data_IF_174917765672
#
_entry.id   IF_174917765672
#
_cell.length_a   1.000
_cell.length_b   1.000
_cell.length_c   1.000
_cell.angle_alpha   90.00
_cell.angle_beta   90.00
_cell.angle_gamma   90.00
#
_symmetry.space_group_name_H-M   'P 1'
#
loop_
_entity.id
_entity.type
_entity.pdbx_description
1 polymer ?
#
# COMPACT_ATOMS: atom_id res chain seq x y z
N UNK A 1 -7.49 -15.16 16.24
CA UNK A 1 -7.93 -15.56 17.11
C UNK A 1 -7.72 -13.91 18.09
N UNK A 2 -8.52 -12.82 17.36
CA UNK A 2 -8.98 -11.62 17.96
C UNK A 2 -9.21 -12.08 19.53
N UNK A 3 -8.58 -11.56 20.55
CA UNK A 3 -9.27 -11.82 21.61
C UNK A 3 -10.47 -10.72 21.93
N UNK A 4 -11.99 -11.85 22.32
CA UNK A 4 -12.84 -11.25 22.42
C UNK A 4 -12.84 -10.07 23.54
N UNK A 5 -13.52 -8.95 23.12
CA UNK A 5 -13.53 -8.02 24.13
C UNK A 5 -14.34 -8.27 25.21
N UNK A 6 -14.61 -8.14 26.73
CA UNK A 6 -15.35 -8.05 27.49
C UNK A 6 -16.99 -7.59 26.91
N UNK A 7 -17.09 -6.79 25.92
CA UNK A 7 -18.12 -6.38 25.47
C UNK A 7 -18.76 -7.59 24.14
N UNK A 8 -17.96 -8.10 23.84
CA UNK A 8 -18.19 -9.07 22.54
C UNK A 8 -18.35 -10.29 23.47
N UNK A 9 -17.98 -10.55 24.39
CA UNK A 9 -18.63 -11.37 25.23
C UNK A 9 -19.74 -11.20 25.54
N UNK A 10 -20.01 -10.31 26.23
CA UNK A 10 -21.52 -9.58 26.75
C UNK A 10 -22.57 -9.65 25.45
N UNK A 11 -22.53 -9.43 24.55
CA UNK A 11 -23.24 -9.15 23.46
C UNK A 11 -23.59 -11.11 22.53
N UNK A 12 -22.28 -11.73 22.82
CA UNK A 12 -22.51 -13.62 22.19
C UNK A 12 -23.79 -13.80 23.55
N UNK A 13 -23.61 -13.55 24.58
CA UNK A 13 -23.94 -14.34 25.37
C UNK A 13 -25.56 -13.81 25.60
N UNK A 14 -25.75 -12.34 25.54
CA UNK A 14 -27.11 -12.11 25.07
C UNK A 14 -27.90 -12.01 23.73
N UNK A 15 -27.28 -13.06 23.22
CA UNK A 15 -27.83 -13.21 21.81
C UNK A 15 -28.02 -12.17 20.27
N UNK A 16 -27.46 -11.14 20.96
CA UNK A 16 -27.67 -9.93 19.89
C UNK A 16 -26.03 -10.03 18.71
N UNK A 17 -25.00 -10.62 19.32
CA UNK A 17 -23.97 -11.65 18.52
C UNK A 17 -23.64 -12.46 17.94
N UNK A 18 -23.46 -13.17 16.69
CA UNK A 18 -23.40 -14.53 16.45
C UNK A 18 -22.48 -14.56 15.38
N UNK A 19 -21.27 -14.72 16.30
CA UNK A 19 -19.60 -14.62 15.36
C UNK A 19 -19.88 -15.76 14.15
N UNK A 20 -20.39 -16.44 13.96
CA UNK A 20 -20.81 -18.07 13.30
C UNK A 20 -21.05 -17.03 12.19
N UNK A 21 -22.11 -16.35 12.03
CA UNK A 21 -22.71 -15.17 11.03
C UNK A 21 -21.84 -13.71 10.24
N UNK A 22 -20.88 -13.90 10.73
CA UNK A 22 -20.02 -13.08 9.98
C UNK A 22 -19.51 -13.64 8.71
N UNK A 23 -19.64 -12.84 7.63
CA UNK A 23 -19.87 -13.09 6.29
C UNK A 23 -18.50 -11.81 5.68
N UNK A 24 -17.92 -12.69 5.20
CA UNK A 24 -16.30 -11.54 4.74
C UNK A 24 -16.80 -11.22 3.20
N UNK A 25 -17.34 -9.66 3.29
CA UNK A 25 -18.08 -9.28 2.27
C UNK A 25 -17.13 -8.67 1.26
N UNK A 26 -15.66 -8.61 1.42
CA UNK A 26 -14.71 -7.69 0.64
C UNK A 26 -14.76 -7.82 -0.84
N UNK A 27 -14.53 -6.96 -1.93
CA UNK A 27 -14.44 -7.02 -3.50
C UNK A 27 -12.63 -7.02 -4.11
N UNK A 28 -13.05 -8.11 -4.71
CA UNK A 28 -11.28 -8.08 -5.30
C UNK A 28 -11.69 -8.23 -6.59
N UNK A 29 -10.62 -7.29 -7.56
CA UNK A 29 -10.85 -8.15 -8.66
C UNK A 29 -9.19 -7.41 -9.70
N UNK A 30 -9.44 -7.91 -10.65
CA UNK A 30 -8.13 -7.60 -11.85
C UNK A 30 -8.73 -7.20 -13.24
N UNK A 31 -7.90 -6.55 -13.47
CA UNK A 31 -8.06 -5.37 -15.21
C UNK A 31 -6.77 -5.71 -15.54
N UNK A 32 -6.54 -6.41 -16.83
CA UNK A 32 -5.44 -6.56 -17.73
C UNK A 32 -6.04 -6.18 -19.26
N UNK A 33 -4.85 -5.85 -20.16
CA UNK A 33 -4.50 -5.42 -21.34
C UNK A 33 -4.07 -6.86 -22.09
N UNK A 34 -4.73 -8.31 -22.56
CA UNK A 34 -4.33 -9.14 -23.38
C UNK A 34 -3.30 -9.29 -23.84
N UNK A 35 -2.75 -7.85 -24.60
CA UNK A 35 -2.06 -7.25 -25.57
C UNK A 35 -0.62 -7.31 -24.90
N UNK A 36 -1.05 -7.15 -23.32
CA UNK A 36 0.50 -6.74 -23.13
C UNK A 36 0.83 -5.24 -22.90
N UNK A 37 0.02 -4.29 -23.31
CA UNK A 37 0.47 -3.03 -23.72
C UNK A 37 -0.15 -2.18 -22.96
N UNK A 38 0.71 -1.32 -21.90
CA UNK A 38 0.07 -0.31 -20.55
C UNK A 38 -1.21 0.70 -21.46
N UNK A 39 -1.89 0.53 -21.19
CA UNK A 39 -3.14 1.84 -20.96
C UNK A 39 -3.69 2.17 -19.70
N UNK A 40 -4.43 3.45 -20.32
CA UNK A 40 -4.72 4.57 -19.45
C UNK A 40 -6.21 3.73 -18.94
N UNK A 41 -7.04 3.35 -20.05
CA UNK A 41 -8.32 2.48 -19.96
C UNK A 41 -8.04 1.25 -18.64
N UNK A 42 -7.20 0.79 -18.83
CA UNK A 42 -6.73 -0.04 -17.54
C UNK A 42 -6.89 -0.09 -16.20
N UNK A 43 -6.43 1.52 -15.95
CA UNK A 43 -6.55 2.07 -14.81
C UNK A 43 -8.32 2.70 -14.25
N UNK A 44 -8.34 3.47 -15.39
CA UNK A 44 -9.69 3.96 -15.40
C UNK A 44 -10.92 2.84 -15.46
N UNK A 45 -10.48 1.91 -15.52
CA UNK A 45 -11.53 0.33 -15.73
C UNK A 45 -11.33 -0.53 -13.81
N UNK A 46 -10.50 -0.23 -13.84
CA UNK A 46 -9.75 -0.46 -12.19
C UNK A 46 -10.51 0.41 -11.49
N UNK A 47 -10.62 1.68 -11.80
CA UNK A 47 -10.97 2.89 -10.65
C UNK A 47 -12.84 2.99 -10.50
N UNK A 48 -13.41 2.58 -11.80
CA UNK A 48 -14.71 2.32 -11.97
C UNK A 48 -15.40 1.13 -11.29
N UNK A 49 -14.54 -0.01 -11.52
CA UNK A 49 -15.07 -1.33 -11.15
C UNK A 49 -15.07 -0.98 -9.53
N UNK A 50 -13.94 -0.58 -8.63
CA UNK A 50 -13.51 -0.12 -7.32
C UNK A 50 -14.39 0.61 -6.77
N UNK A 51 -15.18 2.12 -7.81
CA UNK A 51 -16.37 2.72 -7.54
C UNK A 51 -17.63 1.51 -7.36
N UNK A 52 -17.88 0.84 -8.20
CA UNK A 52 -18.82 -0.42 -8.13
C UNK A 52 -19.22 -1.32 -6.91
N UNK A 53 -18.01 -1.40 -6.08
CA UNK A 53 -17.85 -2.57 -4.88
C UNK A 53 -18.29 -1.80 -3.66
N UNK A 54 -18.29 -0.37 -3.86
CA UNK A 54 -18.66 0.31 -2.29
C UNK A 54 -19.82 -1.14 -1.64
N UNK A 55 -20.89 -1.15 -2.11
CA UNK A 55 -21.49 -2.14 -1.45
C UNK A 55 -21.42 -3.21 -0.23
N UNK A 56 -20.16 -3.11 -1.12
CA UNK A 56 -19.42 -4.85 -0.52
C UNK A 56 -18.69 -4.35 0.86
N UNK A 57 -18.07 -3.05 1.32
CA UNK A 57 -17.29 -2.43 1.84
C UNK A 57 -18.35 -1.95 3.12
N UNK A 58 -17.68 -2.39 4.75
CA UNK A 58 -18.29 -1.89 5.54
C UNK A 58 -17.81 -0.02 5.42
N UNK A 59 -18.86 0.68 5.63
CA UNK A 59 -18.54 2.29 5.93
C UNK A 59 -19.05 2.37 7.60
N UNK A 60 -17.70 3.25 8.28
CA UNK A 60 -18.09 3.05 9.68
C UNK A 60 -19.34 4.39 9.59
N UNK A 61 -19.76 4.95 10.65
CA UNK A 61 -20.76 5.67 11.51
C UNK A 61 -20.58 7.15 10.87
N UNK A 62 -18.72 7.65 10.51
CA UNK A 62 -19.36 8.89 9.74
C UNK A 62 -19.67 8.98 8.35
N UNK A 63 -19.97 7.82 7.58
CA UNK A 63 -19.91 7.83 6.34
C UNK A 63 -19.27 7.81 5.29
N UNK A 64 -17.77 8.39 5.86
CA UNK A 64 -16.58 8.58 5.16
C UNK A 64 -15.40 7.50 5.25
N UNK A 65 -15.49 6.94 6.45
CA UNK A 65 -13.95 6.13 6.97
C UNK A 65 -14.72 4.78 6.41
N UNK A 66 -14.29 3.99 5.21
CA UNK A 66 -14.01 3.01 5.16
C UNK A 66 -12.95 1.96 6.01
N UNK A 67 -13.11 0.83 5.34
CA UNK A 67 -12.18 -0.34 6.22
C UNK A 67 -10.82 -0.34 5.27
N UNK A 68 -10.84 -0.45 3.98
CA UNK A 68 -9.63 0.41 3.38
C UNK A 68 -9.89 -0.42 1.97
N UNK A 69 -9.30 0.62 1.05
CA UNK A 69 -9.35 0.32 -0.68
C UNK A 69 -8.16 0.92 -1.13
N UNK A 70 -7.76 -0.13 -2.30
CA UNK A 70 -6.72 0.46 -2.49
C UNK A 70 -6.55 -0.23 -4.01
N UNK A 71 -5.32 -0.04 -4.81
CA UNK A 71 -5.31 -0.34 -6.28
C UNK A 71 -3.64 -0.09 -6.70
N UNK A 72 -3.29 -1.70 -6.96
CA UNK A 72 -1.88 -2.19 -7.70
C UNK A 72 -1.91 -1.69 -9.12
N UNK A 73 -0.60 -0.83 -9.40
CA UNK A 73 -0.92 -0.84 -10.88
C UNK A 73 1.07 -0.79 -11.13
N UNK A 74 1.08 -1.52 -12.62
CA UNK A 74 2.13 -0.98 -12.99
C UNK A 74 2.85 0.43 -12.89
N UNK A 75 3.90 0.44 -12.52
CA UNK A 75 4.77 1.78 -12.27
C UNK A 75 4.56 3.19 -13.31
N UNK A 76 4.32 3.79 -13.82
CA UNK A 76 3.86 4.69 -15.06
C UNK A 76 5.42 5.74 -14.86
N UNK A 77 6.29 5.08 -15.18
CA UNK A 77 7.71 5.69 -15.32
C UNK A 77 7.30 7.48 -16.11
N UNK A 78 6.76 8.10 -17.12
CA UNK A 78 6.35 8.66 -17.82
C UNK A 78 6.05 9.98 -16.68
N UNK A 79 5.39 9.70 -15.62
CA UNK A 79 5.06 10.46 -14.40
C UNK A 79 5.29 11.17 -13.31
N UNK A 80 6.70 9.74 -13.05
CA UNK A 80 7.16 9.85 -12.28
C UNK A 80 8.74 10.94 -12.92
N UNK A 81 9.54 10.85 -14.32
CA UNK A 81 10.03 11.93 -14.84
C UNK A 81 9.97 13.06 -14.72
N UNK A 82 8.88 13.75 -15.17
CA UNK A 82 8.17 14.98 -14.60
C UNK A 82 8.37 15.16 -12.77
N UNK A 83 8.01 14.08 -12.14
CA UNK A 83 8.46 14.37 -10.86
C UNK A 83 9.87 14.64 -10.34
N UNK A 84 10.89 14.27 -10.76
CA UNK A 84 12.33 14.09 -11.12
C UNK A 84 12.71 15.25 -11.34
N UNK A 85 12.15 16.16 -12.93
CA UNK A 85 12.18 17.23 -12.68
C UNK A 85 11.94 18.51 -12.09
N UNK A 86 10.86 18.23 -11.72
CA UNK A 86 10.40 19.31 -10.24
C UNK A 86 11.12 19.33 -8.80
N UNK A 87 11.71 18.15 -8.71
CA UNK A 87 12.96 18.28 -7.55
C UNK A 87 14.16 18.49 -8.19
N UNK A 88 14.23 19.09 -9.34
CA UNK A 88 15.61 19.55 -9.26
C UNK A 88 16.89 18.75 -10.66
N UNK A 89 16.19 17.58 -9.95
CA UNK A 89 16.98 16.35 -10.95
C UNK A 89 16.79 15.99 -12.47
N UNK A 90 17.68 15.50 -13.13
CA UNK A 90 17.80 15.03 -14.17
C UNK A 90 16.95 13.80 -14.40
N UNK A 91 15.86 12.95 -14.96
CA UNK A 91 15.61 11.58 -15.49
C UNK A 91 16.96 11.04 -16.30
N UNK A 92 17.59 9.82 -15.69
CA UNK A 92 18.77 9.13 -16.18
C UNK A 92 18.07 8.08 -16.47
N UNK A 93 18.98 7.55 -17.90
CA UNK A 93 18.47 6.55 -17.94
C UNK A 93 18.45 5.18 -17.94
N UNK A 94 18.62 5.25 -16.44
CA UNK A 94 18.24 4.20 -15.41
C UNK A 94 17.00 3.09 -15.50
N UNK A 95 16.91 2.17 -14.37
CA UNK A 95 15.61 1.58 -14.64
C UNK A 95 15.34 2.79 -13.00
N UNK A 96 13.95 3.41 -13.40
CA UNK A 96 13.42 4.12 -11.96
C UNK A 96 12.61 3.35 -11.24
N UNK A 97 12.72 3.05 -10.01
CA UNK A 97 12.17 2.44 -8.73
C UNK A 97 11.08 3.85 -8.06
N UNK A 98 10.40 3.27 -7.46
CA UNK A 98 9.42 4.43 -6.38
C UNK A 98 9.07 3.46 -5.33
N UNK A 99 9.65 3.45 -4.00
CA UNK A 99 8.87 3.69 -2.57
C UNK A 99 7.59 4.47 -2.32
N UNK A 100 6.59 3.76 -1.95
CA UNK A 100 5.49 4.16 -1.43
C UNK A 100 5.60 3.79 -0.22
N UNK A 101 5.62 4.75 0.99
CA UNK A 101 6.03 5.08 2.20
C UNK A 101 4.57 5.79 2.75
N UNK A 102 4.15 5.03 3.95
CA UNK A 102 3.54 5.66 5.40
C UNK A 102 4.63 6.35 6.48
N UNK A 103 4.59 7.30 6.43
CA UNK A 103 5.42 7.76 7.76
C UNK A 103 5.03 8.15 8.79
N UNK A 104 5.40 8.10 10.32
CA UNK A 104 5.00 8.94 11.23
C UNK A 104 4.53 10.43 11.31
N UNK A 105 3.50 10.78 11.34
CA UNK A 105 2.77 11.47 10.82
C UNK A 105 2.93 12.91 12.31
N UNK A 106 3.18 12.69 13.62
CA UNK A 106 2.88 13.33 14.63
C UNK A 106 4.39 13.43 15.48
N UNK A 107 4.91 12.64 14.74
CA UNK A 107 6.47 12.99 15.39
C UNK A 107 7.67 12.60 14.07
N UNK A 108 7.74 13.96 14.24
CA UNK A 108 8.79 14.62 13.31
C UNK A 108 10.41 13.84 13.39
N UNK A 109 10.67 13.70 14.66
CA UNK A 109 11.96 13.24 15.05
C UNK A 109 12.04 11.37 14.24
N UNK A 110 10.42 10.74 14.67
CA UNK A 110 10.68 9.28 14.06
C UNK A 110 10.41 9.47 12.67
N UNK A 111 9.75 10.35 11.87
CA UNK A 111 9.85 10.69 10.23
C UNK A 111 10.91 10.86 9.65
N UNK A 112 12.02 11.43 10.78
CA UNK A 112 13.21 11.83 9.65
C UNK A 112 13.95 10.33 10.01
N UNK A 113 14.13 10.19 11.34
CA UNK A 113 14.80 8.77 11.24
C UNK A 113 14.38 8.25 10.65
N UNK A 114 13.33 7.24 10.18
CA UNK A 114 12.78 6.41 9.51
C UNK A 114 12.98 6.87 7.66
N UNK A 115 13.28 8.32 7.52
CA UNK A 115 13.96 8.44 6.51
C UNK A 115 15.21 8.34 6.14
N UNK A 116 15.73 8.78 7.13
CA UNK A 116 17.53 8.12 6.90
C UNK A 116 17.96 7.49 6.97
N UNK A 117 16.88 5.88 7.92
CA UNK A 117 17.21 5.00 7.22
C UNK A 117 16.66 4.25 6.37
N UNK A 118 16.04 4.54 5.63
CA UNK A 118 15.60 4.14 4.37
C UNK A 118 16.88 4.67 3.40
N UNK A 119 17.01 5.72 3.29
CA UNK A 119 18.16 6.39 2.32
C UNK A 119 19.19 5.72 2.37
N UNK A 120 19.77 5.21 3.80
CA UNK A 120 21.18 4.36 4.25
C UNK A 120 20.80 3.43 3.44
N UNK A 121 20.12 2.61 3.19
CA UNK A 121 19.77 1.46 2.97
C UNK A 121 19.88 1.34 1.70
N UNK A 122 19.06 2.48 0.64
CA UNK A 122 19.18 2.39 -0.75
C UNK A 122 20.96 2.66 -0.98
N UNK A 123 21.41 3.61 0.12
CA UNK A 123 22.81 4.04 -0.64
C UNK A 123 23.33 2.95 -0.44
N UNK A 124 23.46 2.22 1.04
CA UNK A 124 24.25 0.92 0.91
C UNK A 124 24.26 -0.12 -0.26
N UNK A 125 22.86 -0.27 -0.75
CA UNK A 125 22.95 -1.15 -2.44
C UNK A 125 23.77 -0.31 -2.90
N UNK A 126 24.23 0.65 -3.26
CA UNK A 126 24.53 1.57 -4.38
C UNK A 126 23.79 2.15 -4.92
N UNK A 127 22.82 2.59 -4.74
CA UNK A 127 21.04 3.43 -5.96
C UNK A 127 21.63 4.60 -5.39
N UNK A 128 21.11 5.20 -6.59
CA UNK A 128 20.99 7.10 -5.63
C UNK A 128 19.65 7.23 -6.04
N UNK A 129 19.80 8.44 -5.24
CA UNK A 129 18.04 8.93 -4.61
C UNK A 129 17.75 10.09 -5.88
N UNK A 130 17.05 10.33 -6.30
CA UNK A 130 16.11 11.46 -6.81
C UNK A 130 16.06 12.32 -5.74
N UNK A 131 15.24 12.09 -4.78
CA UNK A 131 14.95 12.48 -3.90
C UNK A 131 13.32 11.99 -3.31
N UNK A 132 12.60 12.47 -1.79
CA UNK A 132 11.53 12.97 -1.43
C UNK A 132 10.43 12.95 -2.50
N UNK A 133 8.92 12.86 -2.71
CA UNK A 133 8.17 13.38 -3.39
C UNK A 133 6.85 13.00 -2.25
N UNK A 134 6.62 14.32 -1.49
CA UNK A 134 5.06 14.01 -1.02
C UNK A 134 3.94 13.58 -1.73
N UNK A 135 2.94 12.90 -1.38
CA UNK A 135 2.17 12.44 -2.36
C UNK A 135 0.79 13.53 -2.21
N UNK A 136 0.46 13.93 -3.27
CA UNK A 136 -0.52 14.73 -3.04
C UNK A 136 -1.77 14.26 -2.65
N UNK A 137 -2.39 14.54 -1.67
CA UNK A 137 -3.73 13.86 -1.06
C UNK A 137 -4.76 14.88 -0.47
N UNK A 138 -5.86 14.25 -0.94
CA UNK A 138 -6.90 15.18 -0.42
C UNK A 138 -7.76 14.94 0.97
N UNK A 139 -7.05 15.43 2.02
CA UNK A 139 -7.83 14.45 3.42
C UNK A 139 -9.88 14.98 3.36
N UNK A 140 -10.35 15.59 2.42
CA UNK A 140 -11.76 16.19 2.82
C UNK A 140 -12.54 14.94 2.26
N UNK A 141 -12.43 14.07 2.11
CA UNK A 141 -12.95 12.65 1.56
C UNK A 141 -12.71 11.93 2.92
N UNK A 142 -11.93 11.42 3.57
CA UNK A 142 -11.58 11.15 4.87
C UNK A 142 -12.67 11.31 6.08
N UNK A 143 -13.09 10.14 7.02
CA UNK A 143 -13.38 10.76 8.12
C UNK A 143 -12.69 10.76 9.33
N UNK A 144 -13.00 11.37 10.37
CA UNK A 144 -11.94 11.57 11.34
C UNK A 144 -11.15 10.62 11.96
N UNK A 145 -11.90 9.38 12.36
CA UNK A 145 -10.94 7.86 12.29
C UNK A 145 -9.21 7.53 11.57
N UNK A 146 -9.90 7.58 10.19
CA UNK A 146 -8.94 7.74 9.13
C UNK A 146 -7.90 8.67 9.78
N UNK A 147 -8.62 10.13 9.32
CA UNK A 147 -7.25 11.23 9.50
C UNK A 147 -6.67 11.01 10.98
N UNK A 148 -7.56 10.91 11.52
CA UNK A 148 -6.94 10.47 13.23
C UNK A 148 -5.34 9.74 13.27
N UNK A 149 -5.61 8.71 12.39
CA UNK A 149 -4.56 7.45 12.28
C UNK A 149 -3.88 7.28 10.90
N UNK A 150 -3.89 8.93 9.75
CA UNK A 150 -3.08 9.35 8.34
C UNK A 150 -1.28 8.76 9.03
N UNK A 151 -1.15 8.38 8.21
CA UNK A 151 0.52 8.26 7.84
C UNK A 151 0.95 9.80 7.31
N UNK A 152 2.03 10.19 7.28
CA UNK A 152 2.31 10.71 6.62
C UNK A 152 3.22 10.04 4.80
N UNK A 153 2.54 10.46 3.86
CA UNK A 153 2.54 9.39 2.72
C UNK A 153 3.20 10.13 1.48
N UNK A 154 4.75 9.06 1.76
CA UNK A 154 5.97 9.66 1.01
C UNK A 154 6.39 8.63 0.15
N UNK A 155 6.70 9.27 -1.18
CA UNK A 155 7.24 8.76 -2.30
C UNK A 155 8.92 8.92 -2.26
N UNK A 156 9.88 7.35 -2.05
CA UNK A 156 11.00 8.23 -2.47
C UNK A 156 11.50 7.37 -3.96
N UNK A 157 12.14 8.11 -4.57
CA UNK A 157 12.52 8.04 -5.95
C UNK A 157 14.34 7.65 -6.17
N UNK A 158 14.37 6.39 -6.91
CA UNK A 158 15.53 6.22 -6.88
C UNK A 158 16.19 5.63 -8.38
N UNK A 159 17.23 5.85 -8.44
CA UNK A 159 17.66 6.09 -9.51
C UNK A 159 18.55 4.44 -9.64
N UNK A 160 18.09 3.64 -10.24
CA UNK A 160 18.82 2.08 -10.55
C UNK A 160 19.74 1.80 -10.94
N UNK A 161 19.44 0.35 -11.84
CA UNK A 161 21.05 0.20 -12.45
C UNK A 161 19.99 0.84 -14.17
N UNK A 162 21.35 0.63 -14.60
CA UNK A 162 21.29 0.85 -16.25
C UNK A 162 20.26 -0.27 -16.72
N UNK A 163 20.22 0.11 -17.84
CA UNK A 163 18.59 -1.67 -18.30
C UNK A 163 19.93 -2.73 -18.79
N UNK A 164 21.32 -2.31 -19.22
CA UNK A 164 22.25 -3.26 -19.59
C UNK A 164 23.54 -3.89 -18.57
N UNK A 165 23.59 -3.05 -17.53
CA UNK A 165 23.68 -3.66 -16.37
C UNK A 165 23.59 -4.51 -15.28
N UNK A 166 22.34 -4.50 -15.80
CA UNK A 166 20.86 -5.66 -14.44
C UNK A 166 19.81 -5.62 -15.07
N UNK A 167 19.39 -6.76 -14.93
CA UNK A 167 17.70 -7.06 -15.67
C UNK A 167 17.25 -6.88 -14.34
N UNK A 168 15.56 -6.57 -14.95
CA UNK A 168 14.67 -6.65 -14.23
C UNK A 168 14.57 -6.75 -12.78
N UNK A 169 14.68 -7.96 -12.85
CA UNK A 169 14.23 -9.12 -12.33
C UNK A 169 15.41 -9.32 -10.57
N UNK A 170 16.72 -8.94 -11.22
CA UNK A 170 17.55 -8.93 -10.36
C UNK A 170 17.52 -7.51 -9.62
N UNK A 171 16.63 -6.36 -10.55
CA UNK A 171 16.56 -5.50 -9.46
C UNK A 171 15.99 -5.11 -8.41
N UNK A 172 14.77 -6.05 -8.88
CA UNK A 172 13.04 -5.95 -8.07
C UNK A 172 13.91 -7.09 -6.52
N UNK A 173 14.42 -8.08 -7.09
CA UNK A 173 14.94 -8.92 -5.62
C UNK A 173 16.16 -7.85 -4.83
N UNK A 174 17.08 -6.95 -5.22
CA UNK A 174 17.48 -6.19 -4.81
C UNK A 174 16.67 -5.12 -3.41
N UNK A 175 15.91 -4.32 -4.38
CA UNK A 175 14.75 -3.55 -3.74
C UNK A 175 13.71 -4.97 -2.79
N UNK A 176 13.85 -5.99 -2.78
CA UNK A 176 13.14 -6.71 -2.04
C UNK A 176 13.85 -6.69 -0.77
N UNK A 177 15.57 -7.03 -0.94
CA UNK A 177 16.76 -6.81 0.19
C UNK A 177 16.63 -5.95 0.88
N UNK A 178 16.37 -4.59 0.38
CA UNK A 178 16.09 -3.52 0.89
C UNK A 178 15.38 -3.09 1.76
N UNK A 179 14.61 -3.84 1.05
CA UNK A 179 13.07 -3.66 2.09
C UNK A 179 12.64 -4.01 3.57
N UNK A 180 13.70 -4.98 3.45
CA UNK A 180 13.17 -5.86 4.51
C UNK A 180 14.45 -5.43 5.77
N UNK A 181 15.71 -5.04 4.96
CA UNK A 181 16.58 -4.26 5.79
C UNK A 181 15.94 -3.30 6.39
N UNK A 182 15.59 -2.07 5.63
CA UNK A 182 14.90 -1.02 5.92
C UNK A 182 13.69 -1.65 7.80
N UNK A 183 12.81 -2.96 7.12
CA UNK A 183 11.60 -3.02 7.53
C UNK A 183 12.26 -3.23 9.16
N UNK A 184 13.86 -4.36 8.90
CA UNK A 184 14.34 -4.63 10.05
C UNK A 184 15.11 -3.81 11.11
N UNK A 185 15.38 -2.49 10.27
CA UNK A 185 16.29 -1.87 11.13
C UNK A 185 15.35 -0.78 11.83
N UNK A 186 14.13 -0.62 10.89
CA UNK A 186 13.01 0.30 12.20
C UNK A 186 12.40 -0.33 12.95
N UNK A 187 11.93 -1.38 12.97
CA UNK A 187 11.43 -2.42 14.21
C UNK A 187 13.06 -2.16 15.53
N UNK A 188 14.39 -2.24 14.63
CA UNK A 188 15.45 -2.20 15.88
C UNK A 188 15.16 -1.19 16.67
N UNK A 189 15.18 0.02 16.08
CA UNK A 189 14.56 1.61 16.30
C UNK A 189 13.80 1.94 16.97
N UNK A 190 12.66 0.85 17.25
CA UNK A 190 11.46 1.01 18.22
C UNK A 190 10.69 2.09 17.52
N UNK A 191 10.83 2.34 16.04
CA UNK A 191 10.09 3.00 15.56
C UNK A 191 8.00 2.97 15.32
N UNK A 192 7.18 3.42 15.47
CA UNK A 192 6.02 2.74 15.02
C UNK A 192 5.30 3.20 13.88
N UNK A 193 4.61 3.40 13.15
CA UNK A 193 3.64 4.28 12.17
C UNK A 193 4.48 4.34 10.76
N UNK A 194 5.53 3.39 10.67
CA UNK A 194 6.61 3.10 9.41
C UNK A 194 5.57 2.11 8.64
N UNK A 195 5.13 1.80 7.44
CA UNK A 195 5.22 0.99 6.42
C UNK A 195 5.47 1.23 4.72
N UNK A 196 6.00 0.15 4.61
CA UNK A 196 6.54 0.46 2.99
C UNK A 196 5.34 0.10 2.14
N UNK A 197 4.21 0.34 1.40
CA UNK A 197 3.10 0.00 0.43
C UNK A 197 3.89 -0.85 -0.52
N UNK A 198 4.92 -0.20 -1.39
CA UNK A 198 5.59 -0.73 -2.28
C UNK A 198 6.91 -0.10 -2.40
N UNK A 199 8.30 -1.12 -3.12
CA UNK A 199 9.45 -0.49 -3.25
C UNK A 199 9.67 -1.22 -4.61
N UNK A 200 9.80 -0.86 -5.70
CA UNK A 200 9.37 -1.53 -6.48
C UNK A 200 9.68 -0.82 -7.66
N UNK A 201 10.58 -1.32 -8.74
CA UNK A 201 10.58 -0.71 -10.51
C UNK A 201 9.93 -1.10 -11.31
N UNK A 202 8.79 -2.15 -11.12
CA UNK A 202 7.76 -2.77 -12.12
C UNK A 202 6.63 -1.77 -11.63
N UNK A 203 6.25 -1.95 -10.32
CA UNK A 203 4.31 -1.85 -9.67
C UNK A 203 4.60 -0.68 -8.35
N UNK A 204 3.70 -0.04 -8.56
CA UNK A 204 3.36 0.89 -7.41
C UNK A 204 1.79 0.44 -6.83
N UNK A 205 1.74 0.72 -5.64
CA UNK A 205 0.07 0.50 -4.54
C UNK A 205 -0.38 1.94 -4.11
N UNK A 206 -1.04 1.61 -4.71
CA UNK A 206 -1.84 3.58 -3.78
C UNK A 206 -3.33 2.44 -2.96
N UNK A 207 -3.21 3.07 -1.54
CA UNK A 207 -4.38 2.42 -0.68
C UNK A 207 -4.26 3.42 0.61
N UNK A 208 -5.09 2.88 1.12
CA UNK A 208 -6.03 3.47 2.38
C UNK A 208 -7.20 3.72 2.90
N UNK A 209 -7.33 4.19 3.95
CA UNK A 209 -8.54 4.20 4.76
C UNK A 209 -9.42 5.10 4.46
N UNK A 210 -10.58 4.84 3.10
CA UNK A 210 -11.20 5.95 2.60
C UNK A 210 -12.51 4.58 2.56
N UNK A 211 -13.12 4.90 1.28
CA UNK A 211 -14.54 4.69 0.46
C UNK A 211 -13.69 4.09 -0.69
N UNK A 212 -14.17 2.97 -1.51
CA UNK A 212 -13.52 2.78 -2.73
C UNK A 212 -13.76 3.73 -3.98
N UNK A 213 -14.31 4.25 -3.37
CA UNK A 213 -15.53 5.38 -4.59
C UNK A 213 -14.55 6.73 -4.24
N UNK A 214 -14.16 7.32 -3.18
CA UNK A 214 -13.23 8.03 -2.76
C UNK A 214 -11.43 7.90 -3.08
N UNK A 215 -11.26 6.75 -3.84
CA UNK A 215 -9.45 6.37 -3.81
C UNK A 215 -9.04 7.62 -5.01
N UNK A 216 -10.23 7.86 -6.01
CA UNK A 216 -9.32 8.91 -7.24
C UNK A 216 -9.11 9.89 -6.92
N UNK A 217 -10.21 10.33 -5.62
CA UNK A 217 -10.40 11.80 -5.17
C UNK A 217 -8.79 11.84 -3.59
N UNK A 218 -9.19 11.33 -3.07
CA UNK A 218 -8.30 10.99 -2.08
C UNK A 218 -6.92 11.15 -2.38
N UNK A 219 -6.07 9.89 -3.94
CA UNK A 219 -5.20 10.53 -4.66
C UNK A 219 -5.52 10.54 -5.91
N UNK A 220 -5.19 12.24 -6.25
CA UNK A 220 -5.41 13.03 -7.71
C UNK A 220 -4.16 12.36 -8.59
N UNK A 221 -3.38 11.48 -8.10
CA UNK A 221 -2.38 11.35 -9.35
C UNK A 221 -2.95 10.34 -10.07
N UNK A 222 -3.74 9.15 -9.16
CA UNK A 222 -4.39 8.42 -10.35
C UNK A 222 -5.30 8.68 -11.06
N UNK A 223 -6.11 10.23 -11.45
CA UNK A 223 -6.52 10.69 -12.33
C UNK A 223 -5.83 11.19 -13.59
N UNK A 224 -4.46 11.54 -13.13
CA UNK A 224 -3.69 11.55 -14.35
C UNK A 224 -3.54 11.00 -15.43
N UNK A 225 -3.59 11.14 -17.17
CA UNK A 225 -3.77 10.49 -18.12
C UNK A 225 -1.95 9.75 -18.16
N UNK A 226 -0.85 10.18 -17.19
CA UNK A 226 0.26 9.22 -17.66
C UNK A 226 0.20 8.11 -16.63
N UNK A 227 -0.79 7.77 -16.03
CA UNK A 227 -0.96 6.86 -15.09
C UNK A 227 -1.58 5.79 -16.12
N UNK A 228 -0.70 4.99 -16.60
CA UNK A 228 -0.79 3.51 -17.62
C UNK A 228 -0.24 2.60 -17.23
N UNK A 229 -1.12 1.37 -17.47
CA UNK A 229 -0.65 0.02 -16.82
C UNK A 229 -1.35 -0.79 -17.70
N UNK A 230 -0.71 -2.23 -17.66
CA UNK A 230 -1.50 -3.73 -18.55
C UNK A 230 -2.21 -4.32 -17.46
N UNK A 231 -1.72 -4.19 -16.14
CA UNK A 231 -2.34 -5.09 -15.33
C UNK A 231 -2.69 -4.16 -14.12
N UNK A 232 -4.27 -3.72 -13.44
CA UNK A 232 -4.82 -3.31 -12.39
C UNK A 232 -5.29 -4.55 -11.68
N UNK A 233 -4.64 -4.14 -10.37
CA UNK A 233 -5.53 -5.01 -9.01
C UNK A 233 -6.03 -3.89 -8.46
N UNK A 234 -6.77 -4.42 -7.97
CA UNK A 234 -8.12 -3.68 -6.90
C UNK A 234 -8.99 -4.14 -6.09
N UNK A 235 -8.98 -3.60 -4.70
CA UNK A 235 -9.33 -4.22 -3.36
C UNK A 235 -10.38 -3.35 -2.42
N UNK A 236 -11.17 -3.55 -2.36
CA UNK A 236 -11.92 -3.28 -1.29
C UNK A 236 -12.34 -4.08 0.14
N UNK A 237 -11.58 -3.79 1.08
CA UNK A 237 -11.54 -4.49 2.42
C UNK A 237 -13.07 -4.28 3.35
N UNK A 238 -13.49 -5.69 3.78
CA UNK A 238 -14.54 -5.49 4.94
C UNK A 238 -14.19 -5.97 6.24
N UNK A 239 -13.89 -5.46 7.31
CA UNK A 239 -13.19 -5.38 8.74
C UNK A 239 -14.14 -5.67 9.55
N UNK A 240 -14.21 -6.87 10.11
CA UNK A 240 -14.56 -7.25 12.15
C UNK A 240 -14.14 -6.52 13.16
N UNK A 241 -12.95 -5.76 12.30
CA UNK A 241 -12.35 -4.60 13.32
C UNK A 241 -12.45 -3.74 13.67
N UNK A 242 -12.90 -2.91 14.73
CA UNK A 242 -13.88 -1.11 14.83
C UNK A 242 -12.24 -0.36 15.01
N UNK A 243 -11.22 -0.96 14.66
CA UNK A 243 -9.89 -0.15 14.78
C UNK A 243 -9.53 0.24 13.46
N UNK A 244 -9.50 0.32 12.19
CA UNK A 244 -8.93 0.59 11.37
C UNK A 244 -7.35 0.79 11.02
N UNK A 245 -6.89 0.43 10.34
CA UNK A 245 -5.42 0.99 10.38
C UNK A 245 -4.65 0.47 8.40
N UNK A 246 -4.62 1.90 8.38
CA UNK A 246 -3.77 2.00 7.22
C UNK A 246 -2.92 1.02 6.33
N UNK A 247 -1.91 0.25 7.27
CA UNK A 247 -1.38 -0.48 6.45
C UNK A 247 -2.21 -2.43 6.64
N UNK A 248 -2.97 -2.45 6.61
CA UNK A 248 -3.78 -3.24 6.35
C UNK A 248 -4.76 -3.09 4.91
N UNK A 249 -4.71 -2.35 4.96
CA UNK A 249 -5.31 -1.61 3.08
C UNK A 249 -4.54 -2.83 2.35
N UNK A 250 -5.33 -3.36 1.46
CA UNK A 250 -5.12 -3.84 0.39
C UNK A 250 -5.05 -2.97 -0.78
N UNK A 251 -4.60 -3.43 -2.22
CA UNK A 251 -3.88 -4.69 -2.41
C UNK A 251 -2.01 -5.12 -1.45
N UNK A 252 -2.19 -6.33 -1.16
CA UNK A 252 -0.66 -6.23 -0.54
C UNK A 252 0.08 -6.65 -1.52
N UNK A 253 1.72 -6.53 -1.74
CA UNK A 253 2.67 -6.29 -2.74
C UNK A 253 2.43 -6.89 -3.88
N UNK A 254 2.22 -8.65 -3.16
CA UNK A 254 2.11 -9.50 -4.72
C UNK A 254 0.38 -10.43 -4.97
N UNK A 255 -0.52 -9.56 -3.66
CA UNK A 255 -1.56 -10.43 -3.52
C UNK A 255 -2.74 -9.23 -3.15
N UNK A 256 -3.66 -9.33 -3.32
CA UNK A 256 -5.31 -8.69 -2.97
C UNK A 256 -6.06 -10.15 -2.33
N UNK A 257 -6.62 -10.45 -1.45
CA UNK A 257 -7.50 -11.21 -0.50
C UNK A 257 -8.75 -10.84 -0.28
N UNK A 258 -9.80 -12.10 -0.56
CA UNK A 258 -11.44 -12.00 -0.81
C UNK A 258 -11.43 -12.89 0.51
N UNK A 259 -11.72 -12.68 1.66
CA UNK A 259 -11.86 -13.91 2.38
C UNK A 259 -10.96 -14.68 3.68
N UNK A 260 -11.15 -15.38 4.48
CA UNK A 260 -10.31 -15.21 5.91
C UNK A 260 -9.69 -16.82 5.67
N UNK A 261 -8.23 -16.89 6.45
CA UNK A 261 -6.97 -17.70 6.45
C UNK A 261 -7.21 -18.45 7.62
N UNK A 262 -8.16 -19.06 7.65
CA UNK A 262 -8.72 -19.98 9.09
C UNK A 262 -7.47 -20.69 9.57
N UNK A 263 -6.29 -21.09 8.99
CA UNK A 263 -5.28 -21.85 9.57
C UNK A 263 -3.85 -20.91 9.54
N UNK A 264 -4.31 -19.71 9.87
CA UNK A 264 -2.98 -18.86 9.92
C UNK A 264 -2.51 -19.00 10.92
N UNK A 265 -2.51 -19.60 12.42
CA UNK A 265 -1.92 -19.67 13.23
C UNK A 265 -1.09 -20.89 12.84
N UNK A 266 -1.53 -22.32 12.23
CA UNK A 266 -0.48 -22.64 12.33
C UNK A 266 0.57 -23.02 10.62
N UNK A 267 -0.11 -21.84 9.78
CA UNK A 267 0.89 -21.65 8.82
C UNK A 267 2.19 -20.94 9.24
N UNK A 268 1.79 -19.79 10.52
CA UNK A 268 2.47 -19.27 10.82
C UNK A 268 3.96 -19.94 11.44
N UNK A 269 3.41 -21.18 12.54
CA UNK A 269 3.87 -22.25 13.60
C UNK A 269 5.10 -22.70 12.48
N UNK A 270 4.49 -23.49 10.92
CA UNK A 270 5.24 -23.82 10.20
C UNK A 270 6.44 -23.29 9.65
N UNK A 271 6.19 -22.07 9.44
CA UNK A 271 6.97 -21.33 9.10
C UNK A 271 8.43 -20.51 9.78
N UNK A 272 7.96 -20.89 11.22
CA UNK A 272 8.90 -20.70 11.96
C UNK A 272 10.19 -21.92 12.23
N UNK A 273 9.80 -22.65 11.85
CA UNK A 273 10.48 -24.56 11.36
C UNK A 273 10.98 -24.52 10.06
N UNK A 274 10.54 -23.80 8.97
CA UNK A 274 11.11 -23.97 7.68
C UNK A 274 12.37 -22.44 7.62
N UNK A 275 11.79 -21.57 8.07
CA UNK A 275 13.14 -20.62 8.21
C UNK A 275 14.31 -21.38 8.82
N UNK A 276 15.06 -21.40 8.44
CA UNK A 276 16.48 -21.90 8.95
C UNK A 276 17.16 -20.76 9.41
N UNK A 277 17.51 -20.88 10.51
CA UNK A 277 18.09 -19.10 11.05
C UNK A 277 19.58 -19.52 10.95
#
# INVERSE_FOLDING_TARGET
MTFPSPEHARLAAEGMYRPDYEGDACGVGLVAATDGKPSRRVVTAAIDALKAVWHRGAVDADGKTGDGAGLHVDLPARFFDDAIEYSGHKPLPNRLAVGMIFLPRTDLGAQEMCRTIVESEIIDFGYTIYGWRQVPVNVGVIGDKALLTRPEIEQIMIAGPLPDQESLEEFEKKLYLIRRRIERKVIEAQVQGFYVCSLSARSIIYKGLFLAEELSVFYPDLQDERFVSRVAIFHQRYSTNTFPQWWLAQPFRCLAHNGEINTIRGNKNWMKSHEIK
#
